data_IF_397206916762
#
_entry.id   IF_397206916762
#
_cell.length_a   1.000
_cell.length_b   1.000
_cell.length_c   1.000
_cell.angle_alpha   90.00
_cell.angle_beta   90.00
_cell.angle_gamma   90.00
#
_symmetry.space_group_name_H-M   'P 1'
#
loop_
_entity.id
_entity.type
_entity.pdbx_description
1 polymer ?
#
# COMPACT_ATOMS: atom_id res chain seq x y z
N UNK A 1 -19.49 -7.91 -8.96
CA UNK A 1 -17.94 -7.66 -8.51
C UNK A 1 -18.06 -7.35 -6.86
N UNK A 2 -16.75 -8.13 -6.48
CA UNK A 2 -16.71 -8.10 -4.97
C UNK A 2 -15.91 -6.80 -4.90
N UNK A 3 -15.76 -5.72 -3.72
CA UNK A 3 -15.48 -4.80 -3.36
C UNK A 3 -15.55 -3.40 -3.61
N UNK A 4 -16.46 -3.42 -4.04
CA UNK A 4 -17.01 -1.79 -5.04
C UNK A 4 -17.47 -1.15 -3.79
N UNK A 5 -16.97 -1.25 -2.27
CA UNK A 5 -17.18 -0.84 -1.13
C UNK A 5 -16.31 -0.27 -0.26
N UNK A 6 -15.97 1.10 -0.02
CA UNK A 6 -14.71 0.93 1.37
C UNK A 6 -15.27 0.41 2.40
N UNK A 7 -14.63 -0.28 2.83
CA UNK A 7 -15.23 -1.59 4.37
C UNK A 7 -13.97 -1.13 5.57
N UNK A 8 -13.01 -0.72 5.24
CA UNK A 8 -11.91 -0.08 6.37
C UNK A 8 -11.07 0.61 6.22
N UNK A 9 -10.49 1.71 6.94
CA UNK A 9 -9.39 2.29 6.69
C UNK A 9 -8.46 2.02 7.72
N UNK A 10 -6.90 1.24 7.36
CA UNK A 10 -5.67 0.70 8.17
C UNK A 10 -4.76 2.07 8.63
N UNK A 11 -4.78 2.95 9.48
CA UNK A 11 -3.85 3.90 9.74
C UNK A 11 -2.45 3.67 10.74
N UNK A 12 -2.72 3.02 11.21
CA UNK A 12 -1.51 2.51 11.92
C UNK A 12 -0.85 1.51 11.82
N UNK A 13 -0.43 0.83 11.34
CA UNK A 13 0.24 0.00 10.53
C UNK A 13 -0.18 -0.58 9.35
N UNK A 14 -0.72 -0.23 7.97
CA UNK A 14 -0.60 -0.90 6.66
C UNK A 14 0.38 -1.22 6.47
N UNK A 15 0.04 -2.64 5.64
CA UNK A 15 0.86 -4.18 5.62
C UNK A 15 0.94 -4.10 4.18
N UNK A 16 1.75 -5.12 3.39
CA UNK A 16 1.55 -5.41 1.85
C UNK A 16 2.52 -4.63 1.17
N UNK A 17 3.32 -4.04 1.59
CA UNK A 17 4.34 -3.16 0.50
C UNK A 17 5.33 -4.13 -0.54
N UNK A 18 5.63 -5.38 0.12
CA UNK A 18 6.67 -6.28 -0.36
C UNK A 18 5.83 -6.86 -1.84
N UNK A 19 4.54 -7.49 -1.38
CA UNK A 19 3.24 -8.03 -2.09
C UNK A 19 3.23 -7.32 -3.18
N UNK A 20 2.85 -6.15 -3.19
CA UNK A 20 2.45 -5.12 -4.38
C UNK A 20 4.58 -4.95 -5.25
N UNK A 21 4.98 -4.68 -4.44
CA UNK A 21 6.83 -4.48 -5.16
C UNK A 21 6.94 -5.82 -6.43
N UNK A 22 6.74 -7.40 -5.53
CA UNK A 22 6.72 -8.86 -6.53
C UNK A 22 5.64 -8.46 -7.66
N UNK A 23 4.65 -7.68 -7.13
CA UNK A 23 3.54 -8.45 -8.02
C UNK A 23 3.27 -6.99 -9.13
N UNK A 24 3.47 -6.04 -8.93
CA UNK A 24 3.13 -4.48 -9.95
C UNK A 24 4.51 -3.70 -10.03
N UNK A 25 5.70 -4.43 -9.71
CA UNK A 25 7.21 -3.74 -9.89
C UNK A 25 6.98 -2.39 -9.02
N UNK A 26 5.46 -2.20 -8.16
CA UNK A 26 6.12 -0.64 -7.68
C UNK A 26 6.32 -0.17 -6.45
N UNK A 27 7.31 0.25 -5.61
CA UNK A 27 8.26 0.17 -4.70
C UNK A 27 7.26 1.37 -3.79
N UNK A 28 6.51 0.93 -2.88
CA UNK A 28 5.40 1.64 -2.14
C UNK A 28 6.79 2.19 -0.80
N UNK A 29 7.67 0.99 -0.20
CA UNK A 29 8.06 1.91 0.57
C UNK A 29 9.18 3.10 0.29
N UNK A 30 10.08 3.52 -1.04
CA UNK A 30 10.46 4.13 -1.73
C UNK A 30 9.26 5.49 -1.86
N UNK A 31 8.30 4.96 -2.34
CA UNK A 31 7.34 6.17 -2.10
C UNK A 31 7.38 7.04 -0.75
N UNK A 32 6.58 5.75 0.13
CA UNK A 32 6.69 6.62 1.51
C UNK A 32 7.87 7.87 1.95
N UNK A 33 9.42 7.20 2.00
CA UNK A 33 10.18 7.86 2.24
C UNK A 33 10.69 8.69 1.31
N UNK A 34 10.20 9.03 0.35
CA UNK A 34 10.59 10.31 -0.54
C UNK A 34 9.02 11.56 -0.46
N UNK A 35 8.04 10.60 0.35
CA UNK A 35 7.13 11.50 1.11
C UNK A 35 7.43 12.08 2.04
N UNK A 36 8.06 11.28 3.01
CA UNK A 36 8.66 11.74 4.21
C UNK A 36 9.14 12.70 4.20
N UNK A 37 10.49 12.99 3.59
CA UNK A 37 11.59 13.98 3.27
C UNK A 37 11.55 14.85 2.49
#
# INVERSE_FOLDING_TARGET
>A
VIGNHLTEINVTSPTCMQEICDQKGFDVAKMMIDLLE
#
